data_IF_880841228149
#
_entry.id   IF_880841228149
#
_cell.length_a   1.000
_cell.length_b   1.000
_cell.length_c   1.000
_cell.angle_alpha   90.00
_cell.angle_beta   90.00
_cell.angle_gamma   90.00
#
_symmetry.space_group_name_H-M   'P 1'
#
loop_
_entity.id
_entity.type
_entity.pdbx_description
1 polymer ?
#
# COMPACT_ATOMS: atom_id res chain seq x y z
N UNK A 1 20.20 11.54 -16.30
CA UNK A 1 19.88 10.48 -17.27
C UNK A 1 18.09 11.37 -16.77
N UNK A 2 17.13 12.53 -16.99
CA UNK A 2 16.77 12.65 -17.01
C UNK A 2 16.21 13.78 -18.22
N UNK A 3 16.01 13.10 -19.01
CA UNK A 3 15.74 13.56 -20.35
C UNK A 3 14.09 14.68 -20.23
N UNK A 4 14.29 15.88 -20.87
CA UNK A 4 13.18 16.58 -21.00
C UNK A 4 11.85 15.89 -21.45
N UNK A 5 10.69 16.41 -20.58
CA UNK A 5 9.20 15.74 -20.52
C UNK A 5 9.22 16.58 -21.95
N UNK A 6 8.59 15.89 -23.07
CA UNK A 6 8.25 16.21 -24.53
C UNK A 6 6.86 16.93 -24.14
N UNK A 7 6.18 17.42 -24.63
CA UNK A 7 4.62 18.63 -24.49
C UNK A 7 3.88 17.46 -24.48
N UNK A 8 3.95 16.18 -26.14
CA UNK A 8 2.63 14.98 -26.33
C UNK A 8 3.00 14.29 -25.34
N UNK A 9 4.04 14.07 -24.45
CA UNK A 9 3.90 13.32 -23.03
C UNK A 9 3.01 13.59 -22.46
N UNK A 10 3.57 14.45 -21.43
CA UNK A 10 2.29 15.28 -20.94
C UNK A 10 0.93 15.58 -21.37
N UNK A 11 0.46 15.63 -22.05
CA UNK A 11 -0.99 15.94 -22.78
C UNK A 11 -0.87 14.54 -23.34
N UNK A 12 -0.79 13.26 -23.51
CA UNK A 12 -0.52 12.34 -23.45
C UNK A 12 -1.22 11.07 -22.25
N UNK A 13 -0.98 10.08 -22.45
CA UNK A 13 -1.27 9.17 -21.17
C UNK A 13 -0.85 9.50 -19.94
N UNK A 14 0.22 9.79 -19.35
CA UNK A 14 0.53 10.82 -18.38
C UNK A 14 -0.35 11.92 -17.97
N UNK A 15 -0.34 12.68 -18.76
CA UNK A 15 -1.63 13.65 -18.14
C UNK A 15 -2.88 12.97 -18.16
N UNK A 16 -3.41 12.08 -18.39
CA UNK A 16 -4.91 11.25 -18.19
C UNK A 16 -4.48 10.52 -16.60
N UNK A 17 -3.40 9.61 -16.63
CA UNK A 17 -2.81 9.40 -15.28
C UNK A 17 -2.86 10.31 -14.02
N UNK A 18 -2.50 11.49 -13.86
CA UNK A 18 -2.20 12.60 -13.25
C UNK A 18 -3.71 12.80 -12.68
N UNK A 19 -4.59 12.92 -14.32
CA UNK A 19 -5.66 13.31 -14.04
C UNK A 19 -6.57 12.49 -12.71
N UNK A 20 -6.70 11.21 -13.25
CA UNK A 20 -7.35 10.61 -12.36
C UNK A 20 -6.68 10.01 -11.20
N UNK A 21 -5.23 10.27 -10.99
CA UNK A 21 -4.88 10.37 -9.39
C UNK A 21 -5.31 11.91 -8.33
N UNK A 22 -5.18 13.15 -9.33
CA UNK A 22 -5.99 14.13 -8.99
C UNK A 22 -7.80 14.07 -8.63
N UNK A 23 -8.14 13.35 -9.13
CA UNK A 23 -9.34 13.18 -9.62
C UNK A 23 -9.88 12.22 -8.15
N UNK A 24 -8.84 10.89 -7.88
CA UNK A 24 -9.00 10.07 -6.36
C UNK A 24 -8.95 10.99 -5.18
N UNK A 25 -8.01 11.74 -4.98
CA UNK A 25 -7.54 13.07 -3.98
C UNK A 25 -8.82 13.89 -4.21
N UNK A 26 -9.64 14.40 -4.53
CA UNK A 26 -10.95 15.09 -4.64
C UNK A 26 -11.82 14.01 -4.39
N UNK A 27 -12.33 12.81 -4.74
CA UNK A 27 -13.38 12.13 -4.49
C UNK A 27 -13.45 12.12 -2.90
N UNK A 28 -12.74 11.87 -1.40
CA UNK A 28 -13.18 11.98 -0.10
C UNK A 28 -13.85 13.50 0.21
N UNK A 29 -13.09 14.85 -0.34
CA UNK A 29 -13.82 15.96 0.17
C UNK A 29 -15.50 15.86 -0.52
N UNK A 30 -15.75 15.61 -1.47
CA UNK A 30 -17.09 15.45 -2.51
C UNK A 30 -18.22 14.81 -1.68
N UNK A 31 -17.83 13.31 -1.75
CA UNK A 31 -18.35 12.14 -0.88
C UNK A 31 -18.94 12.73 0.49
N UNK A 32 -17.61 13.34 1.46
CA UNK A 32 -18.37 13.36 2.99
C UNK A 32 -18.95 15.02 3.15
N UNK A 33 -19.51 15.79 2.07
CA UNK A 33 -19.96 16.97 2.12
C UNK A 33 -21.75 16.88 1.98
N UNK A 34 -22.15 15.46 2.78
CA UNK A 34 -23.51 15.15 2.63
C UNK A 34 -24.30 15.74 1.60
N UNK A 35 -24.16 16.60 0.50
CA UNK A 35 -24.79 17.03 -0.50
C UNK A 35 -25.03 16.16 -1.32
N UNK A 36 -26.32 16.34 -2.08
CA UNK A 36 -26.29 15.10 -3.14
C UNK A 36 -25.92 15.69 -4.33
N UNK A 37 -25.58 17.11 -4.68
CA UNK A 37 -25.12 17.52 -5.66
C UNK A 37 -23.78 17.05 -6.23
N UNK A 38 -22.78 16.92 -4.71
CA UNK A 38 -21.64 17.32 -4.43
C UNK A 38 -21.20 15.65 -4.40
N UNK A 39 -21.89 14.62 -4.23
CA UNK A 39 -22.13 13.21 -4.20
C UNK A 39 -22.46 12.73 -5.42
N UNK A 40 -22.71 13.61 -6.04
CA UNK A 40 -23.57 13.31 -7.74
C UNK A 40 -22.20 13.53 -8.84
N UNK A 41 -21.99 14.88 -8.35
CA UNK A 41 -20.64 15.39 -8.97
C UNK A 41 -19.31 13.80 -8.49
N UNK A 42 -19.42 13.68 -7.01
CA UNK A 42 -17.78 12.39 -7.03
C UNK A 42 -18.46 10.99 -7.81
N UNK A 43 -19.80 10.75 -7.72
CA UNK A 43 -20.04 9.57 -8.94
C UNK A 43 -19.71 9.50 -10.32
N UNK A 44 -20.42 10.43 -10.78
CA UNK A 44 -19.72 11.38 -11.93
C UNK A 44 -17.95 11.56 -12.33
N UNK A 45 -17.33 11.95 -11.42
CA UNK A 45 -15.76 11.80 -11.59
C UNK A 45 -15.13 10.56 -11.53
N UNK A 46 -15.92 9.63 -10.76
CA UNK A 46 -15.68 8.41 -10.20
C UNK A 46 -15.62 7.33 -11.70
N UNK A 47 -16.84 7.86 -12.48
CA UNK A 47 -16.71 6.56 -13.99
C UNK A 47 -16.02 7.44 -15.10
N UNK A 48 -16.13 8.73 -14.65
CA UNK A 48 -14.79 9.15 -16.16
C UNK A 48 -13.33 8.98 -15.49
N UNK A 49 -13.11 8.95 -14.34
CA UNK A 49 -12.14 8.15 -14.37
C UNK A 49 -12.04 6.77 -14.74
N UNK A 50 -12.90 5.69 -14.52
CA UNK A 50 -13.15 4.41 -15.00
C UNK A 50 -13.11 4.33 -16.62
N UNK A 51 -13.72 5.42 -17.27
CA UNK A 51 -13.85 5.08 -18.69
C UNK A 51 -11.98 5.87 -19.31
N UNK A 52 -11.59 6.81 -18.38
CA UNK A 52 -10.05 7.10 -19.01
C UNK A 52 -9.20 6.24 -18.97
N UNK A 53 -9.28 4.95 -17.70
CA UNK A 53 -8.28 4.04 -17.31
C UNK A 53 -8.84 3.27 -18.92
N UNK A 54 -9.50 3.03 -19.43
CA UNK A 54 -9.93 2.02 -20.52
C UNK A 54 -9.66 2.91 -21.76
N UNK A 55 -9.40 4.26 -21.71
CA UNK A 55 -9.32 5.08 -23.06
C UNK A 55 -7.28 4.87 -22.81
N UNK A 56 -6.50 4.92 -21.78
CA UNK A 56 -5.58 5.22 -21.80
C UNK A 56 -4.83 3.97 -22.15
N UNK A 57 -5.45 2.87 -21.93
CA UNK A 57 -4.78 1.63 -22.47
C UNK A 57 -5.18 1.12 -24.18
N UNK A 58 -5.89 1.62 -24.08
CA UNK A 58 -6.31 2.23 -25.88
C UNK A 58 -5.08 2.73 -26.45
N UNK A 59 -4.83 4.21 -26.23
CA UNK A 59 -3.75 5.04 -26.66
C UNK A 59 -2.63 4.52 -26.83
N UNK A 60 -2.23 4.29 -25.30
CA UNK A 60 -1.09 3.81 -25.04
C UNK A 60 -0.49 2.54 -26.37
N UNK A 61 -1.48 1.75 -26.65
CA UNK A 61 -1.24 0.23 -27.47
C UNK A 61 -1.40 1.10 -28.94
N UNK A 62 -1.90 2.14 -29.53
CA UNK A 62 -1.84 2.55 -30.98
C UNK A 62 -0.91 3.56 -30.89
N UNK A 63 0.08 4.41 -29.90
CA UNK A 63 0.88 4.94 -30.51
C UNK A 63 2.73 4.96 -29.87
N UNK A 64 2.70 4.03 -29.20
CA UNK A 64 3.65 3.32 -28.68
C UNK A 64 4.71 4.05 -27.86
N UNK A 65 3.87 4.96 -26.99
CA UNK A 65 4.39 5.58 -26.34
C UNK A 65 4.95 5.53 -24.75
N UNK A 66 5.82 4.62 -24.41
CA UNK A 66 5.93 4.10 -23.39
C UNK A 66 7.42 4.86 -22.44
N UNK A 67 6.64 5.70 -21.56
CA UNK A 67 7.33 6.53 -20.70
C UNK A 67 7.90 5.91 -19.12
N UNK A 68 8.83 6.02 -18.94
CA UNK A 68 8.81 5.37 -17.86
C UNK A 68 8.73 5.65 -16.52
N UNK A 69 8.27 7.22 -16.33
CA UNK A 69 7.46 7.46 -15.30
C UNK A 69 6.10 7.02 -15.32
N UNK A 70 5.08 6.78 -16.51
CA UNK A 70 3.60 6.44 -16.86
C UNK A 70 3.41 4.97 -16.24
N UNK A 71 5.18 4.10 -16.99
CA UNK A 71 4.98 2.86 -16.47
C UNK A 71 4.90 2.70 -14.55
N UNK A 72 4.97 3.34 -14.34
CA UNK A 72 4.87 3.29 -12.28
C UNK A 72 3.68 4.48 -11.79
N UNK A 73 3.40 5.41 -12.72
CA UNK A 73 2.59 6.05 -11.89
C UNK A 73 0.80 5.56 -12.24
N UNK A 74 1.29 5.05 -13.60
CA UNK A 74 -0.42 4.65 -14.35
C UNK A 74 -0.62 2.73 -13.18
N UNK A 75 -0.38 2.50 -12.81
CA UNK A 75 -0.33 1.21 -12.40
C UNK A 75 -0.59 1.59 -10.53
N UNK A 76 -0.18 2.59 -10.58
CA UNK A 76 -0.44 3.19 -8.86
C UNK A 76 -1.71 4.01 -8.67
N UNK A 77 -1.67 5.05 -9.42
CA UNK A 77 -2.92 5.44 -9.63
C UNK A 77 -4.23 4.97 -10.13
N UNK A 78 -4.11 4.12 -10.62
CA UNK A 78 -5.32 2.98 -11.51
C UNK A 78 -6.17 2.70 -9.49
N UNK A 79 -4.54 2.18 -8.60
CA UNK A 79 -5.50 1.38 -7.29
C UNK A 79 -5.79 2.98 -6.58
N UNK A 80 -5.15 3.96 -6.54
CA UNK A 80 -5.61 5.00 -5.77
C UNK A 80 -6.87 5.16 -6.18
N UNK A 81 -7.68 5.25 -7.51
CA UNK A 81 -9.02 5.28 -7.74
C UNK A 81 -9.89 4.60 -7.15
N UNK A 82 -9.88 3.50 -6.95
CA UNK A 82 -10.65 2.50 -6.40
C UNK A 82 -10.18 2.11 -4.76
N UNK A 83 -9.38 2.12 -4.37
CA UNK A 83 -8.73 2.02 -2.70
C UNK A 83 -9.55 3.33 -1.65
N UNK A 84 -9.27 4.83 -2.65
CA UNK A 84 -10.06 5.60 -1.86
C UNK A 84 -11.74 5.73 -1.77
N UNK A 85 -11.94 5.58 -2.59
CA UNK A 85 -13.63 5.33 -2.21
C UNK A 85 -13.99 4.25 -2.03
N UNK A 86 -13.05 3.37 -1.63
CA UNK A 86 -13.50 2.02 -0.49
C UNK A 86 -12.88 2.52 0.69
N UNK A 87 -12.11 3.26 1.05
CA UNK A 87 -12.01 3.30 2.21
C UNK A 87 -12.91 4.92 2.89
N UNK A 88 -13.40 5.48 1.97
CA UNK A 88 -14.58 6.72 2.18
C UNK A 88 -15.73 5.58 2.27
N UNK A 89 -15.99 4.74 1.67
CA UNK A 89 -17.50 4.29 1.74
C UNK A 89 -17.16 3.30 2.99
N UNK A 90 -16.00 3.26 3.44
CA UNK A 90 -15.92 2.38 5.01
C UNK A 90 -15.94 3.67 5.83
N UNK A 91 -15.51 4.31 5.84
CA UNK A 91 -16.13 5.18 6.88
C UNK A 91 -17.19 6.28 6.61
N UNK A 92 -18.32 5.73 6.06
CA UNK A 92 -19.66 6.25 5.51
C UNK A 92 -20.27 5.31 6.55
N UNK A 93 -19.68 4.56 6.71
CA UNK A 93 -21.09 3.39 7.47
C UNK A 93 -21.05 2.10 6.67
N UNK A 94 -20.56 1.61 5.23
CA UNK A 94 -21.42 1.18 4.26
C UNK A 94 -20.97 -0.40 5.10
N UNK A 95 -19.36 -0.70 5.60
CA UNK A 95 -18.83 -1.84 5.81
C UNK A 95 -17.70 -1.70 6.94
N UNK A 96 -17.55 -2.51 7.90
CA UNK A 96 -16.53 -2.36 8.53
C UNK A 96 -14.95 -2.03 8.10
N UNK A 97 -14.39 -0.87 8.42
CA UNK A 97 -12.60 -1.40 8.22
C UNK A 97 -11.94 -2.28 7.69
N UNK A 98 -12.35 -3.24 8.57
CA UNK A 98 -11.32 -4.47 8.87
C UNK A 98 -11.53 -5.42 7.18
N UNK A 99 -12.81 -5.33 6.64
CA UNK A 99 -12.59 -5.58 5.11
C UNK A 99 -11.90 -5.26 4.21
N UNK A 100 -11.14 -4.13 4.18
CA UNK A 100 -10.55 -2.97 3.49
C UNK A 100 -8.77 -3.90 3.39
N UNK A 101 -8.58 -4.56 5.07
CA UNK A 101 -7.05 -5.15 5.71
C UNK A 101 -7.06 -6.61 4.09
N UNK A 102 -7.70 -7.30 3.76
CA UNK A 102 -7.64 -8.29 2.93
C UNK A 102 -7.11 -7.94 1.38
N UNK A 103 -7.87 -6.70 1.09
CA UNK A 103 -7.99 -5.90 -0.10
C UNK A 103 -6.41 -5.41 -0.49
N UNK A 104 -5.99 -4.49 0.89
CA UNK A 104 -4.91 -3.39 0.50
C UNK A 104 -4.18 -3.94 0.98
N UNK A 105 -3.93 -5.30 1.35
CA UNK A 105 -2.84 -5.93 2.03
C UNK A 105 -2.28 -6.81 0.38
N UNK A 106 -3.17 -7.05 0.02
CA UNK A 106 -3.21 -8.31 -1.38
C UNK A 106 -2.94 -7.45 -2.34
N UNK A 107 -3.17 -5.77 -2.81
CA UNK A 107 -2.87 -5.01 -3.14
C UNK A 107 -1.14 -4.45 -3.53
N UNK A 108 -0.69 -4.34 -2.47
CA UNK A 108 0.49 -4.28 -1.75
C UNK A 108 1.68 -5.24 -1.86
N UNK A 109 1.22 -6.41 -1.79
CA UNK A 109 1.88 -7.72 -1.67
C UNK A 109 2.07 -7.90 -3.42
N UNK A 110 1.25 -8.11 -4.33
CA UNK A 110 0.98 -8.39 -5.67
C UNK A 110 1.66 -7.21 -6.33
N UNK A 111 1.78 -5.59 -5.95
CA UNK A 111 2.48 -4.62 -6.48
C UNK A 111 4.20 -4.73 -5.89
N UNK A 112 4.07 -5.50 -5.04
CA UNK A 112 5.43 -5.73 -4.60
C UNK A 112 6.31 -6.39 -5.47
N UNK A 113 5.55 -7.74 -5.55
CA UNK A 113 5.77 -8.63 -6.20
C UNK A 113 6.24 -8.36 -7.90
N UNK A 114 5.26 -7.34 -8.55
CA UNK A 114 5.65 -7.18 -9.69
C UNK A 114 6.63 -6.32 -9.59
N UNK A 115 6.57 -5.28 -9.00
CA UNK A 115 8.21 -4.40 -9.09
C UNK A 115 9.40 -4.83 -8.73
N UNK A 116 9.74 -6.13 -7.98
CA UNK A 116 10.52 -6.72 -7.53
C UNK A 116 11.22 -7.44 -9.01
N UNK A 117 9.89 -8.46 -9.64
CA UNK A 117 10.37 -8.94 -10.49
C UNK A 117 10.79 -7.89 -11.73
N UNK A 118 10.35 -6.81 -12.33
CA UNK A 118 9.99 -5.79 -13.09
C UNK A 118 11.65 -5.81 -12.83
N UNK A 119 12.29 -5.33 -11.91
CA UNK A 119 13.81 -5.20 -11.74
C UNK A 119 14.73 -6.18 -12.04
N UNK A 120 14.02 -7.47 -12.36
CA UNK A 120 15.13 -8.99 -12.88
C UNK A 120 14.92 -8.94 -14.43
N UNK A 121 13.76 -7.69 -14.97
CA UNK A 121 13.75 -8.19 -16.53
C UNK A 121 12.44 -8.89 -16.56
N UNK A 122 12.61 -9.63 -15.54
CA UNK A 122 10.80 -10.26 -15.75
C UNK A 122 9.37 -9.57 -15.68
N UNK A 123 8.70 -10.00 -16.90
CA UNK A 123 7.20 -9.13 -16.90
C UNK A 123 6.45 -10.70 -16.32
N UNK A 124 5.87 -10.37 -15.02
CA UNK A 124 4.43 -11.00 -14.74
C UNK A 124 3.03 -10.99 -15.97
N UNK A 125 2.93 -11.63 -16.64
CA UNK A 125 1.81 -11.64 -17.72
C UNK A 125 0.22 -10.93 -16.90
N UNK A 126 -0.43 -10.53 -17.58
CA UNK A 126 -1.97 -10.25 -16.95
C UNK A 126 -2.81 -11.15 -16.98
N UNK A 127 -2.84 -11.88 -15.38
CA UNK A 127 -3.99 -12.42 -15.44
C UNK A 127 -5.45 -12.55 -15.72
N UNK A 128 -6.85 -13.40 -15.66
CA UNK A 128 -7.76 -13.42 -16.45
C UNK A 128 -8.17 -12.59 -15.33
N UNK A 129 -8.09 -13.18 -13.72
CA UNK A 129 -8.69 -13.37 -12.91
C UNK A 129 -8.87 -12.06 -12.32
N UNK A 130 -7.21 -11.22 -12.30
CA UNK A 130 -7.39 -9.70 -12.62
C UNK A 130 -8.17 -9.06 -12.61
N UNK A 131 -8.75 -9.64 -14.15
CA UNK A 131 -9.69 -8.45 -14.69
C UNK A 131 -10.97 -8.62 -14.28
N UNK A 132 -11.45 -9.92 -13.69
CA UNK A 132 -12.61 -10.17 -13.28
C UNK A 132 -12.73 -9.20 -11.72
N UNK A 133 -11.94 -9.31 -10.79
CA UNK A 133 -11.80 -8.75 -9.88
C UNK A 133 -11.89 -6.92 -9.69
N UNK A 134 -10.90 -6.61 -10.91
CA UNK A 134 -11.42 -5.34 -11.12
C UNK A 134 -12.20 -4.86 -11.40
N UNK A 135 -13.11 -5.34 -12.01
CA UNK A 135 -14.81 -5.00 -12.81
C UNK A 135 -15.94 -5.69 -11.74
N UNK A 136 -15.42 -6.26 -10.51
CA UNK A 136 -16.45 -6.33 -9.46
C UNK A 136 -16.06 -5.35 -8.31
N UNK A 137 -14.98 -4.67 -7.77
CA UNK A 137 -14.73 -4.02 -8.01
C UNK A 137 -15.27 -2.50 -8.23
N UNK A 138 -15.21 -1.99 -9.41
CA UNK A 138 -15.89 -1.24 -9.89
C UNK A 138 -17.66 -1.33 -9.61
N UNK A 139 -18.13 -2.44 -9.82
CA UNK A 139 -19.56 -2.31 -9.63
C UNK A 139 -19.98 -2.70 -8.10
N UNK A 140 -19.03 -3.02 -7.44
CA UNK A 140 -19.39 -2.76 -5.91
C UNK A 140 -19.45 -1.30 -5.38
N UNK A 141 -18.16 -0.30 -6.01
CA UNK A 141 -17.89 0.98 -6.16
C UNK A 141 -19.14 2.04 -6.40
N UNK A 142 -19.66 1.12 -7.64
CA UNK A 142 -20.99 2.18 -7.99
C UNK A 142 -22.24 1.47 -7.37
N UNK A 143 -22.21 0.56 -7.20
CA UNK A 143 -23.32 -0.01 -5.97
C UNK A 143 -23.56 0.79 -4.76
N UNK A 144 -22.20 1.27 -4.48
CA UNK A 144 -22.27 1.81 -2.90
C UNK A 144 -22.81 3.47 -3.33
N UNK A 145 -22.20 4.36 -4.57
CA UNK A 145 -22.70 5.56 -4.98
C UNK A 145 -24.49 5.34 -5.35
N UNK A 146 -24.67 4.71 -6.31
CA UNK A 146 -26.15 4.87 -5.95
C UNK A 146 -27.13 4.21 -4.91
N UNK A 147 -26.56 3.43 -3.83
CA UNK A 147 -27.34 3.53 -3.02
C UNK A 147 -27.07 4.51 -2.14
N UNK A 148 -25.73 5.50 -1.75
CA UNK A 148 -25.56 7.02 -1.12
C UNK A 148 -26.31 7.84 -1.38
N UNK A 149 -26.82 7.95 -3.31
CA UNK A 149 -28.03 8.99 -3.72
C UNK A 149 -29.38 8.58 -3.29
N UNK A 150 -29.58 7.50 -3.54
CA UNK A 150 -30.91 6.76 -3.10
C UNK A 150 -31.25 6.98 -1.31
N UNK A 151 -30.36 7.54 -0.97
CA UNK A 151 -30.77 8.11 0.78
C UNK A 151 -31.13 9.41 1.25
N UNK A 152 -31.03 10.27 -0.23
CA UNK A 152 -31.66 11.47 -0.12
C UNK A 152 -33.07 11.64 -0.64
N UNK A 153 -33.89 10.45 -1.14
CA UNK A 153 -35.41 10.33 -1.61
C UNK A 153 -35.72 9.60 -0.23
N UNK A 154 -37.18 10.42 -0.07
CA UNK A 154 -37.92 9.25 1.14
C UNK A 154 -38.67 8.51 0.64
N UNK A 155 -38.86 8.43 -0.76
CA UNK A 155 -40.04 6.64 -1.37
C UNK A 155 -39.03 5.89 -1.49
N UNK A 156 -37.79 5.58 -0.99
CA UNK A 156 -36.69 4.98 -1.36
C UNK A 156 -36.80 3.16 -0.09
N UNK A 157 -37.92 3.41 0.68
CA UNK A 157 -37.76 2.35 2.21
C UNK A 157 -37.39 1.16 1.84
N UNK A 158 -38.26 0.41 0.89
CA UNK A 158 -37.90 -0.80 0.02
C UNK A 158 -36.60 -1.06 -0.40
N UNK A 159 -36.08 -0.30 -0.90
CA UNK A 159 -34.78 0.29 -2.30
C UNK A 159 -33.81 0.30 -1.01
N UNK A 160 -33.90 0.52 -0.21
CA UNK A 160 -32.93 0.90 0.84
C UNK A 160 -32.77 -0.11 1.56
N UNK A 161 -33.08 -1.53 1.84
CA UNK A 161 -33.11 -2.29 2.71
C UNK A 161 -32.51 -3.64 1.59
N UNK A 162 -33.63 -3.37 0.19
CA UNK A 162 -33.02 -4.25 -0.64
C UNK A 162 -31.44 -3.83 -1.43
N UNK A 163 -30.84 -2.13 -1.06
CA UNK A 163 -29.96 -2.31 -1.14
C UNK A 163 -28.35 -2.41 -0.09
N UNK A 164 -28.61 -2.32 1.06
CA UNK A 164 -28.16 -2.90 1.50
C UNK A 164 -27.38 -4.65 1.46
N UNK A 165 -28.26 -5.11 1.47
CA UNK A 165 -28.39 -6.44 1.41
C UNK A 165 -27.41 -7.02 0.15
N UNK A 166 -27.42 -6.16 -1.01
CA UNK A 166 -27.15 -6.33 -2.49
C UNK A 166 -25.53 -5.57 -1.79
N UNK A 167 -24.96 -4.30 -1.45
CA UNK A 167 -23.63 -4.04 -1.06
C UNK A 167 -23.61 -4.91 -0.06
N UNK A 168 -24.02 -5.47 0.56
CA UNK A 168 -23.19 -6.76 1.75
C UNK A 168 -22.73 -7.96 0.83
N UNK A 169 -23.94 -8.88 -0.04
CA UNK A 169 -23.47 -9.32 -0.65
C UNK A 169 -22.34 -9.50 -2.00
N UNK A 170 -22.58 -8.39 -2.86
CA UNK A 170 -21.08 -7.27 -3.54
C UNK A 170 -20.12 -7.48 -2.59
N UNK A 171 -19.85 -6.96 -1.45
CA UNK A 171 -18.64 -6.93 -0.93
C UNK A 171 -18.25 -8.38 -0.48
N UNK A 172 -18.73 -9.00 -0.04
CA UNK A 172 -18.27 -10.80 0.19
C UNK A 172 -17.60 -11.17 -1.02
N UNK A 173 -18.74 -11.10 -2.11
CA UNK A 173 -17.74 -11.53 -3.58
C UNK A 173 -16.94 -11.05 -3.98
N UNK A 174 -16.47 -9.58 -3.56
CA UNK A 174 -15.29 -9.16 -3.95
C UNK A 174 -14.51 -8.96 -3.58
N UNK A 175 -14.58 -9.12 -2.15
CA UNK A 175 -13.23 -9.61 -1.26
C UNK A 175 -13.21 -10.77 -1.11
N UNK A 176 -13.40 -12.01 -1.56
CA UNK A 176 -13.12 -13.46 -2.20
C UNK A 176 -12.74 -13.46 -3.41
N UNK A 177 -13.38 -12.86 -4.25
CA UNK A 177 -12.38 -12.50 -5.60
C UNK A 177 -11.27 -11.85 -5.67
N UNK A 178 -11.17 -11.04 -4.86
CA UNK A 178 -9.60 -10.25 -4.49
C UNK A 178 -8.61 -11.05 -4.11
N UNK A 179 -8.96 -11.62 -2.98
CA UNK A 179 -7.93 -12.67 -2.23
C UNK A 179 -7.74 -14.10 -3.27
N UNK A 180 -8.77 -14.55 -4.17
CA UNK A 180 -8.64 -15.78 -4.76
C UNK A 180 -8.07 -15.34 -6.05
N UNK A 181 -8.48 -14.16 -6.39
CA UNK A 181 -7.27 -13.56 -7.98
C UNK A 181 -5.48 -13.16 -7.15
N UNK A 182 -5.36 -12.81 -6.07
CA UNK A 182 -4.40 -13.24 -5.62
C UNK A 182 -3.33 -14.09 -5.26
N UNK A 183 -4.18 -15.18 -4.67
CA UNK A 183 -3.43 -16.50 -4.45
C UNK A 183 -3.43 -16.77 -5.85
N UNK A 184 -4.29 -17.35 -7.09
CA UNK A 184 -3.85 -17.27 -8.62
C UNK A 184 -3.14 -16.66 -8.81
N UNK A 185 -2.30 -14.94 -8.32
CA UNK A 185 -1.21 -14.91 -9.19
C UNK A 185 0.03 -14.94 -8.41
N UNK A 186 -0.26 -15.29 -7.21
CA UNK A 186 1.03 -15.90 -6.31
C UNK A 186 1.60 -17.36 -6.97
N UNK A 187 0.44 -18.15 -7.02
CA UNK A 187 0.79 -19.77 -7.40
C UNK A 187 0.69 -19.66 -9.40
N UNK A 188 0.53 -19.08 -10.00
CA UNK A 188 0.96 -18.62 -11.36
C UNK A 188 2.16 -18.44 -11.57
N UNK A 189 2.65 -17.27 -10.86
CA UNK A 189 3.89 -16.85 -10.82
C UNK A 189 5.55 -17.19 -9.70
N UNK A 190 4.85 -18.88 -9.27
CA UNK A 190 5.74 -19.17 -7.88
C UNK A 190 7.11 -19.45 -8.47
N UNK A 191 7.20 -19.38 -9.65
CA UNK A 191 8.74 -19.71 -10.24
C UNK A 191 9.15 -18.68 -9.96
N UNK A 192 9.39 -17.65 -10.39
CA UNK A 192 9.65 -16.29 -9.93
C UNK A 192 10.42 -15.60 -8.55
N UNK A 193 9.66 -16.93 -7.90
CA UNK A 193 10.19 -16.74 -6.28
C UNK A 193 11.64 -17.43 -6.41
N UNK A 194 12.67 -16.80 -6.91
CA UNK A 194 13.86 -17.00 -6.53
C UNK A 194 14.66 -16.39 -5.58
N UNK A 195 15.90 -16.89 -5.30
CA UNK A 195 17.23 -16.32 -4.37
C UNK A 195 16.81 -14.78 -4.47
N UNK A 196 17.24 -14.28 -5.99
CA UNK A 196 17.37 -12.74 -5.90
C UNK A 196 16.36 -12.22 -5.75
N UNK A 197 15.01 -12.59 -5.85
CA UNK A 197 13.42 -11.56 -5.39
C UNK A 197 13.58 -11.41 -4.06
N UNK A 198 13.98 -12.53 -3.20
CA UNK A 198 14.37 -12.15 -1.56
C UNK A 198 15.43 -11.56 -1.29
N UNK A 199 16.69 -11.36 -2.17
CA UNK A 199 17.39 -10.53 -1.80
C UNK A 199 17.11 -9.13 -2.00
N UNK A 200 16.39 -8.71 -3.45
CA UNK A 200 15.36 -7.57 -2.74
C UNK A 200 14.98 -7.16 -1.85
N UNK A 201 13.91 -8.37 -1.81
CA UNK A 201 12.90 -8.27 -0.85
C UNK A 201 13.44 -8.34 0.71
N UNK A 202 14.20 -8.10 1.09
CA UNK A 202 15.36 -8.24 2.43
C UNK A 202 16.23 -6.36 2.09
N UNK A 203 16.20 -5.90 1.06
CA UNK A 203 17.25 -4.63 0.81
C UNK A 203 15.96 -3.60 0.49
N UNK A 204 14.45 -4.21 0.70
CA UNK A 204 14.00 -2.98 0.74
C UNK A 204 13.16 -2.21 -0.72
N UNK A 205 13.55 -3.43 -1.16
CA UNK A 205 13.49 -3.66 -3.32
C UNK A 205 14.47 -2.64 -3.79
N UNK A 206 15.81 -2.82 -3.18
CA UNK A 206 17.37 -2.07 -3.72
C UNK A 206 17.53 -0.73 -3.17
N UNK A 207 16.66 -0.54 -1.83
CA UNK A 207 16.77 0.37 -1.02
C UNK A 207 18.23 0.30 -0.16
N UNK A 208 18.17 -0.98 0.21
CA UNK A 208 19.32 -1.12 0.75
C UNK A 208 20.74 -1.56 0.54
N UNK A 209 20.70 -1.52 -1.34
CA UNK A 209 21.73 -1.55 -2.01
C UNK A 209 22.48 0.23 -1.98
N UNK A 210 22.36 1.17 -1.61
CA UNK A 210 22.75 2.38 -2.09
C UNK A 210 23.58 2.95 -0.90
N UNK A 211 24.91 2.93 -1.54
CA UNK A 211 26.09 2.66 -0.92
C UNK A 211 26.51 4.01 0.28
N UNK A 212 25.28 4.35 1.04
CA UNK A 212 26.00 5.63 1.69
C UNK A 212 25.36 5.54 2.61
N UNK A 213 23.90 5.33 2.82
CA UNK A 213 23.00 5.56 3.88
C UNK A 213 21.55 4.39 4.03
N UNK A 214 22.69 3.61 3.78
CA UNK A 214 21.28 1.77 3.24
C UNK A 214 20.08 2.21 4.39
N UNK A 215 20.54 2.07 5.33
CA UNK A 215 19.99 2.11 6.66
C UNK A 215 18.78 3.45 6.82
N UNK A 216 19.51 4.58 6.57
CA UNK A 216 18.47 5.71 6.29
C UNK A 216 17.34 5.83 5.79
N UNK A 217 17.49 4.84 4.33
CA UNK A 217 16.68 5.02 3.34
C UNK A 217 15.59 3.50 3.62
N UNK A 218 16.11 3.08 4.40
CA UNK A 218 15.37 1.80 4.88
C UNK A 218 14.49 2.01 5.69
N UNK A 219 14.94 2.64 6.56
CA UNK A 219 14.10 2.96 7.96
C UNK A 219 12.87 4.37 7.29
N UNK A 220 13.16 5.22 6.16
CA UNK A 220 12.29 6.22 5.08
C UNK A 220 11.42 5.09 4.42
N UNK A 221 11.77 4.53 4.04
CA UNK A 221 10.58 3.24 3.20
C UNK A 221 9.72 2.98 4.38
N UNK A 222 9.91 2.42 5.56
CA UNK A 222 9.16 2.38 6.76
C UNK A 222 8.43 3.69 7.29
N UNK A 223 8.43 4.48 6.99
CA UNK A 223 7.75 5.63 7.14
C UNK A 223 6.10 5.39 6.07
N UNK A 224 7.11 5.15 4.37
CA UNK A 224 6.37 5.64 3.96
C UNK A 224 5.15 4.21 3.69
N UNK A 225 5.52 2.90 4.30
CA UNK A 225 4.61 1.96 5.02
C UNK A 225 3.70 2.45 5.90
N UNK A 226 4.29 3.16 7.10
CA UNK A 226 3.59 4.05 8.49
C UNK A 226 2.48 4.78 7.60
N UNK A 227 2.75 5.88 6.48
CA UNK A 227 1.81 7.05 6.17
C UNK A 227 0.81 6.02 5.42
N UNK A 228 1.15 4.71 5.00
CA UNK A 228 -0.10 3.95 3.98
C UNK A 228 -0.88 2.96 4.53
N UNK A 229 -0.72 3.16 5.71
CA UNK A 229 -1.30 1.96 6.75
C UNK A 229 -2.07 2.31 8.18
N UNK A 230 -1.33 3.48 8.53
CA UNK A 230 -1.78 4.14 9.90
C UNK A 230 -3.36 4.42 9.92
N UNK A 231 -3.89 4.54 9.08
CA UNK A 231 -5.28 5.15 9.17
C UNK A 231 -6.22 3.78 9.41
N UNK A 232 -5.89 2.98 9.65
CA UNK A 232 -6.18 1.94 10.03
C UNK A 232 -5.77 0.82 11.23
N UNK A 233 -6.01 0.53 12.39
CA UNK A 233 -4.91 -0.27 13.26
C UNK A 233 -4.84 -1.89 12.61
N UNK A 234 -6.09 -2.26 11.74
CA UNK A 234 -5.99 -3.60 11.38
C UNK A 234 -5.32 -3.29 10.50
N UNK A 235 -5.02 -2.59 9.06
CA UNK A 235 -4.36 -2.95 7.86
C UNK A 235 -2.77 -2.69 8.64
N UNK A 236 -2.88 -1.93 9.44
CA UNK A 236 -1.08 -1.22 9.92
C UNK A 236 -0.75 -2.51 10.46
N UNK A 237 -1.72 -3.14 11.40
CA UNK A 237 -0.91 -4.72 11.87
C UNK A 237 -0.70 -6.08 11.06
N UNK A 238 -1.56 -6.07 10.03
CA UNK A 238 -1.58 -6.61 8.86
C UNK A 238 -0.53 -6.35 7.61
N UNK A 239 0.11 -5.00 7.66
CA UNK A 239 1.43 -5.03 6.93
C UNK A 239 2.55 -5.04 8.11
N UNK A 240 2.15 -4.86 8.77
CA UNK A 240 3.43 -5.06 9.87
C UNK A 240 3.59 -7.03 10.10
N UNK A 241 2.62 -7.69 10.50
CA UNK A 241 2.58 -9.39 10.15
C UNK A 241 3.28 -9.93 9.27
N UNK A 242 2.97 -9.02 7.74
CA UNK A 242 3.59 -9.59 6.25
C UNK A 242 4.46 -9.12 6.39
N UNK A 243 4.88 -7.73 6.78
CA UNK A 243 6.74 -7.37 6.54
C UNK A 243 7.51 -8.19 7.30
N UNK A 244 7.05 -8.55 8.39
CA UNK A 244 7.76 -9.40 9.64
C UNK A 244 8.48 -10.85 9.19
N UNK A 245 6.81 -11.52 8.73
CA UNK A 245 7.12 -12.95 7.93
C UNK A 245 7.80 -13.27 7.01
N UNK A 246 7.08 -12.32 5.78
CA UNK A 246 8.14 -12.21 4.96
C UNK A 246 9.58 -12.00 4.75
N UNK A 247 9.91 -11.40 5.76
CA UNK A 247 11.37 -10.92 6.19
C UNK A 247 12.03 -11.83 7.06
N UNK A 248 11.36 -12.99 7.81
CA UNK A 248 11.57 -14.11 8.29
C UNK A 248 11.76 -15.17 7.06
N UNK A 249 11.03 -15.55 5.75
CA UNK A 249 11.40 -16.59 4.89
C UNK A 249 11.84 -16.00 4.14
N UNK A 250 12.24 -14.73 3.95
CA UNK A 250 13.44 -14.34 2.67
C UNK A 250 14.94 -14.75 3.09
N UNK A 251 14.89 -14.16 4.70
CA UNK A 251 16.57 -13.89 5.34
C UNK A 251 16.96 -15.68 4.97
N UNK A 252 15.78 -16.66 5.38
CA UNK A 252 16.14 -18.19 5.17
C UNK A 252 16.64 -18.61 4.42
N UNK A 253 15.91 -18.57 3.25
CA UNK A 253 16.23 -18.36 1.95
C UNK A 253 17.87 -17.82 0.90
N UNK A 254 18.76 -16.86 1.72
CA UNK A 254 19.49 -16.36 1.06
C UNK A 254 20.58 -17.00 2.18
N UNK A 255 20.52 -17.98 3.16
CA UNK A 255 22.14 -18.55 3.72
C UNK A 255 23.19 -17.35 3.75
N UNK A 256 22.20 -16.12 4.42
CA UNK A 256 23.26 -15.16 5.10
C UNK A 256 23.88 -15.70 6.46
N UNK A 257 24.53 -16.83 6.26
CA UNK A 257 25.25 -17.39 7.17
C UNK A 257 27.01 -17.43 6.70
N UNK A 258 27.12 -16.87 5.21
CA UNK A 258 28.11 -16.88 4.22
C UNK A 258 28.84 -15.60 4.52
N UNK A 259 28.01 -14.10 4.44
CA UNK A 259 28.22 -12.89 4.51
C UNK A 259 28.52 -12.43 5.86
N UNK A 260 29.56 -12.01 6.40
CA UNK A 260 29.79 -11.27 7.24
C UNK A 260 29.16 -9.82 7.63
N UNK A 261 27.86 -9.95 8.26
CA UNK A 261 27.20 -8.86 8.32
C UNK A 261 26.43 -8.08 7.11
N UNK A 262 25.67 -8.60 6.53
CA UNK A 262 25.05 -7.66 5.56
C UNK A 262 24.38 -6.67 5.16
N UNK A 263 25.24 -5.70 5.24
CA UNK A 263 24.91 -3.98 5.40
C UNK A 263 23.35 -3.92 4.35
N UNK A 264 23.14 -4.49 3.61
CA UNK A 264 21.93 -4.22 2.80
C UNK A 264 20.33 -4.76 3.05
N UNK A 265 20.48 -5.64 3.91
CA UNK A 265 19.36 -5.77 4.98
C UNK A 265 18.65 -4.90 5.86
N UNK A 266 17.76 -4.11 5.11
CA UNK A 266 17.21 -3.22 6.05
C UNK A 266 15.48 -3.57 6.29
N UNK A 267 15.29 -4.41 6.01
CA UNK A 267 13.58 -5.16 6.38
C UNK A 267 13.42 -4.89 7.81
N UNK A 268 14.18 -5.38 8.41
CA UNK A 268 14.38 -4.99 10.04
C UNK A 268 14.07 -3.44 10.39
N UNK A 269 14.81 -2.77 9.93
CA UNK A 269 14.67 -1.13 10.14
C UNK A 269 13.24 -0.80 9.98
N UNK A 270 12.12 -1.45 9.05
CA UNK A 270 11.24 -1.25 7.90
C UNK A 270 10.49 -1.35 9.12
N UNK A 271 10.47 -2.84 9.93
CA UNK A 271 9.83 -3.51 11.09
C UNK A 271 9.77 -2.38 11.96
N UNK A 272 11.13 -1.89 12.83
CA UNK A 272 11.45 -0.89 13.75
C UNK A 272 10.73 0.11 13.85
N UNK A 273 10.44 0.80 12.02
CA UNK A 273 9.95 2.13 12.11
C UNK A 273 8.63 1.67 12.56
N UNK A 274 7.71 0.71 11.67
CA UNK A 274 6.09 0.03 11.99
C UNK A 274 6.17 -0.21 13.27
N UNK A 275 7.44 -0.42 14.60
CA UNK A 275 6.39 -0.37 15.66
C UNK A 275 6.45 1.15 16.17
N UNK A 276 7.66 1.76 15.83
CA UNK A 276 7.98 3.41 16.19
C UNK A 276 6.34 4.24 16.38
N UNK A 277 5.69 3.77 15.37
CA UNK A 277 4.59 4.36 15.56
C UNK A 277 3.31 3.78 15.82
N UNK A 278 3.42 2.55 15.96
CA UNK A 278 2.27 2.19 16.47
C UNK A 278 1.55 2.64 17.59
N UNK A 279 0.27 2.79 16.82
CA UNK A 279 -1.21 3.58 17.22
C UNK A 279 -0.88 4.86 17.82
N UNK A 280 -0.04 5.60 17.52
CA UNK A 280 0.17 6.96 17.51
C UNK A 280 -0.07 7.90 16.79
N UNK A 281 -1.43 9.58 16.89
CA UNK A 281 -1.12 10.20 16.05
C UNK A 281 0.04 10.42 15.22
N UNK A 282 -0.15 10.68 14.04
CA UNK A 282 0.84 11.32 12.85
C UNK A 282 0.70 12.50 12.73
N UNK A 283 1.86 13.37 12.38
CA UNK A 283 2.04 14.57 12.14
C UNK A 283 3.24 15.21 12.02
N UNK A 284 3.68 16.03 11.21
CA UNK A 284 4.69 15.66 10.75
C UNK A 284 6.25 15.86 12.15
N UNK A 285 6.01 16.93 13.38
CA UNK A 285 6.95 16.66 14.43
C UNK A 285 7.02 15.29 14.82
N UNK A 286 6.02 14.49 15.30
CA UNK A 286 5.92 13.17 15.13
C UNK A 286 6.61 12.26 14.39
N UNK A 287 6.30 12.30 13.22
CA UNK A 287 7.10 11.74 11.78
C UNK A 287 8.90 11.83 12.04
N UNK A 288 8.84 13.25 12.23
CA UNK A 288 10.26 13.28 12.26
C UNK A 288 10.88 13.30 13.78
N UNK A 289 10.62 13.09 14.48
CA UNK A 289 10.91 12.97 16.20
C UNK A 289 11.49 11.87 15.94
N UNK A 290 10.13 10.80 15.98
CA UNK A 290 10.17 8.94 15.70
C UNK A 290 11.32 8.31 15.20
N UNK A 291 10.73 9.15 13.72
CA UNK A 291 12.56 8.82 13.00
C UNK A 291 13.53 8.90 13.69
N UNK A 292 14.03 10.08 13.99
CA UNK A 292 15.44 10.18 14.45
C UNK A 292 15.62 9.18 16.04
N UNK A 293 14.42 9.14 16.77
CA UNK A 293 14.53 8.67 18.09
C UNK A 293 14.55 6.72 17.66
N UNK A 294 14.04 6.43 16.61
CA UNK A 294 14.93 4.95 16.16
C UNK A 294 15.96 5.15 15.78
N UNK A 295 16.37 6.07 14.94
CA UNK A 295 18.08 5.87 14.37
C UNK A 295 18.90 6.21 15.32
N UNK A 296 18.55 6.67 16.44
CA UNK A 296 19.39 6.63 17.67
C UNK A 296 19.73 5.69 18.45
N UNK A 297 18.40 5.12 18.79
CA UNK A 297 18.22 3.49 19.81
C UNK A 297 18.84 2.51 18.80
N UNK A 298 18.54 2.52 17.33
CA UNK A 298 19.48 1.58 16.54
C UNK A 298 20.75 1.82 16.02
N UNK A 299 21.28 2.98 16.39
CA UNK A 299 22.95 2.75 16.32
C UNK A 299 23.54 2.60 17.45
N UNK A 300 22.82 3.10 18.93
CA UNK A 300 23.39 3.34 20.03
C UNK A 300 22.86 1.97 20.68
N UNK A 301 21.53 0.67 20.31
CA UNK A 301 21.37 -0.14 20.63
C UNK A 301 21.77 -0.37 22.71
N UNK A 302 21.17 0.54 23.07
CA UNK A 302 20.69 0.64 24.75
C UNK A 302 20.42 -0.97 25.30
N UNK A 303 21.14 -1.18 26.23
CA UNK A 303 20.37 -2.00 27.07
C UNK A 303 19.22 -2.54 26.89
N UNK A 304 18.57 -3.85 27.21
CA UNK A 304 19.50 -4.92 26.45
C UNK A 304 19.52 -5.53 25.08
N UNK A 305 19.15 -4.22 23.74
CA UNK A 305 18.98 -4.31 22.56
C UNK A 305 20.13 -5.09 22.60
N UNK A 306 21.21 -5.03 22.51
CA UNK A 306 22.76 -5.40 21.99
C UNK A 306 22.93 -7.31 22.55
N UNK A 307 21.52 -7.56 23.67
CA UNK A 307 21.58 -9.03 23.76
C UNK A 307 20.89 -9.85 22.79
N UNK A 308 20.16 -9.46 22.05
CA UNK A 308 19.17 -10.05 21.29
C UNK A 308 19.74 -10.41 19.35
N UNK A 309 21.07 -9.81 19.28
CA UNK A 309 22.00 -10.17 18.64
C UNK A 309 22.44 -11.43 18.58
N UNK A 310 22.75 -12.15 20.26
CA UNK A 310 22.73 -12.87 20.54
C UNK A 310 21.55 -14.79 19.53
N UNK A 311 20.38 -13.93 19.46
CA UNK A 311 19.70 -14.61 18.95
C UNK A 311 19.81 -15.72 17.42
N UNK A 312 19.29 -16.62 17.28
CA UNK A 312 19.90 -17.69 15.74
C UNK A 312 19.21 -16.77 14.69
N UNK A 313 20.22 -16.93 13.76
CA UNK A 313 19.53 -16.29 12.63
C UNK A 313 18.66 -15.21 12.47
N UNK A 314 17.54 -14.79 11.51
CA UNK A 314 16.77 -13.72 11.28
C UNK A 314 16.02 -12.91 12.75
N UNK A 315 16.21 -13.64 13.94
CA UNK A 315 16.13 -13.19 15.22
C UNK A 315 16.39 -12.41 15.58
N UNK A 316 17.74 -12.30 15.59
CA UNK A 316 19.14 -11.58 15.80
C UNK A 316 19.13 -10.54 15.61
N UNK A 317 18.73 -10.05 13.72
CA UNK A 317 18.97 -9.42 13.07
C UNK A 317 17.52 -8.11 13.25
N UNK A 318 16.24 -9.07 13.62
CA UNK A 318 15.32 -8.33 13.77
C UNK A 318 14.96 -7.57 14.89
N UNK A 319 15.40 -7.92 16.51
CA UNK A 319 14.88 -8.12 17.81
C UNK A 319 15.55 -6.74 18.09
N UNK A 320 16.92 -6.79 18.12
CA UNK A 320 17.36 -4.88 18.25
C UNK A 320 16.83 -4.07 17.78
N UNK A 321 16.13 -4.03 16.50
CA UNK A 321 15.44 -2.89 15.61
C UNK A 321 14.44 -2.87 16.04
N UNK A 322 13.30 -3.88 16.63
CA UNK A 322 12.17 -4.00 16.62
C UNK A 322 12.14 -3.08 17.89
N UNK A 323 13.06 -3.69 18.83
CA UNK A 323 13.13 -3.39 20.86
C UNK A 323 13.48 -2.35 20.56
N UNK A 324 14.30 -1.28 19.89
CA UNK A 324 14.77 0.47 19.03
C UNK A 324 13.30 1.18 19.16
N UNK A 325 12.69 0.25 18.27
CA UNK A 325 11.33 0.92 18.09
C UNK A 325 10.22 0.86 18.77
N UNK A 326 10.60 -0.09 19.88
CA UNK A 326 9.70 -0.05 21.51
C UNK A 326 9.83 1.45 22.05
N UNK A 327 11.46 1.40 22.18
CA UNK A 327 12.02 2.67 23.21
C UNK A 327 11.65 4.07 22.38
N UNK A 328 11.56 4.22 21.32
CA UNK A 328 11.16 5.06 19.96
C UNK A 328 9.62 5.14 20.72
N UNK A 329 8.66 4.43 20.55
CA UNK A 329 7.71 4.50 20.80
C UNK A 329 7.42 4.97 21.95
N UNK A 330 7.89 3.92 22.99
CA UNK A 330 7.48 4.85 24.85
C UNK A 330 7.92 5.88 24.37
N UNK A 331 8.83 6.67 24.33
CA UNK A 331 9.00 8.14 24.23
C UNK A 331 7.98 9.01 23.95
N UNK A 332 7.88 8.81 22.27
CA UNK A 332 6.86 9.26 21.78
C UNK A 332 5.06 9.51 22.06
N UNK A 333 5.15 8.37 22.74
CA UNK A 333 3.86 8.13 23.40
C UNK A 333 4.06 8.79 24.73
N UNK A 334 4.97 9.34 25.50
CA UNK A 334 4.85 10.05 26.42
C UNK A 334 4.88 11.30 26.17
N UNK A 335 6.08 11.93 25.36
CA UNK A 335 5.64 13.07 24.51
C UNK A 335 4.34 13.62 24.49
N UNK A 336 3.63 12.82 23.50
CA UNK A 336 2.42 13.20 23.18
C UNK A 336 1.15 13.17 24.29
N UNK A 337 1.55 12.63 25.22
CA UNK A 337 0.43 12.25 26.03
C UNK A 337 0.67 13.08 27.40
N UNK A 338 2.11 13.57 27.41
CA UNK A 338 2.26 14.92 28.38
C UNK A 338 2.76 16.27 28.50
N UNK A 339 3.52 16.55 27.00
CA UNK A 339 3.43 17.95 26.18
C UNK A 339 2.74 18.64 25.00
N UNK A 340 1.22 17.79 25.67
CA UNK A 340 0.34 18.12 24.26
C UNK A 340 -0.81 19.05 24.96
#
# INVERSE_FOLDING_TARGET
>A
MWASFNRRQIFGPLGLTLLRGLMACVLPFLLFSSSFLFQSLAFVLFLIGMLTDYADGYLARKHNLVSAAGMILDPTMDKFLILIPLAVFSDLGFYSRGWLVPIFVRELVITFCRIGWALEGAHAPAEKMGKWKMGLQCVFICGCFVYLLSLHFEAAGRFQDLGILGIRILLYAMTALTLLSGMSFLYSNRENFKSVFFAKYVSAFGVGLIPYLPGTLGSLAGVGLVLLSAWNGWLYGGVFLLVSIAGYFAVNRLDLKKEHDPLYVVVDEVCGILVTFWGLPLNAPSLLFGFLLFRCFDVIKPFPLKQFEKLPGYWGIMMDDLGAGVYSWMILYFLQTYLH
#
